data_IF_157673749695
#
_entry.id   IF_157673749695
#
_cell.length_a   1.000
_cell.length_b   1.000
_cell.length_c   1.000
_cell.angle_alpha   90.00
_cell.angle_beta   90.00
_cell.angle_gamma   90.00
#
_symmetry.space_group_name_H-M   'P 1'
#
loop_
_entity.id
_entity.type
_entity.pdbx_description
1 polymer ?
#
# COMPACT_ATOMS: atom_id res chain seq x y z
N UNK A 1 12.08 -22.80 6.18
CA UNK A 1 12.05 -21.40 5.52
C UNK A 1 10.75 -21.15 4.47
N UNK A 2 9.75 -20.73 4.43
CA UNK A 2 8.95 -20.51 3.64
C UNK A 2 9.00 -19.79 2.63
N UNK A 3 8.87 -20.00 1.72
CA UNK A 3 9.35 -19.51 0.53
C UNK A 3 7.94 -19.53 -0.03
N UNK A 4 7.37 -17.67 0.29
CA UNK A 4 6.20 -17.14 -0.37
C UNK A 4 6.62 -16.86 -1.75
N UNK A 5 6.10 -17.86 -3.10
CA UNK A 5 6.51 -17.46 -4.38
C UNK A 5 5.06 -15.97 -4.75
N UNK A 6 6.12 -14.66 -4.87
CA UNK A 6 5.51 -13.66 -5.57
C UNK A 6 5.21 -13.61 -7.07
N UNK A 7 3.80 -14.08 -7.23
CA UNK A 7 3.55 -13.96 -8.65
C UNK A 7 3.33 -12.29 -9.25
N UNK A 8 4.35 -11.88 -9.81
CA UNK A 8 3.84 -10.50 -10.15
C UNK A 8 3.28 -9.98 -11.30
N UNK A 9 3.01 -11.28 -11.75
CA UNK A 9 2.73 -11.49 -13.44
C UNK A 9 1.53 -11.71 -13.97
N UNK A 10 0.76 -11.35 -13.00
CA UNK A 10 -0.67 -11.10 -13.19
C UNK A 10 -1.41 -9.95 -12.78
N UNK A 11 -0.64 -8.77 -11.69
CA UNK A 11 -1.20 -7.96 -11.89
C UNK A 11 -0.10 -6.64 -11.43
N UNK A 12 -0.05 -5.40 -12.33
CA UNK A 12 1.30 -4.93 -12.52
C UNK A 12 1.97 -3.99 -10.71
N UNK A 13 0.58 -4.13 -9.82
CA UNK A 13 1.45 -3.87 -8.49
C UNK A 13 0.26 -4.31 -7.73
N UNK A 14 0.75 -4.76 -6.67
CA UNK A 14 0.30 -5.87 -5.16
C UNK A 14 0.23 -4.81 -3.96
N UNK A 15 -1.07 -4.85 -3.19
CA UNK A 15 -0.53 -4.37 -1.81
C UNK A 15 0.23 -5.30 -0.88
N UNK A 16 0.91 -4.36 -0.14
CA UNK A 16 1.87 -5.19 0.76
C UNK A 16 0.55 -5.56 1.93
N UNK A 17 0.77 -6.61 2.58
CA UNK A 17 -0.26 -6.97 3.94
C UNK A 17 0.29 -5.34 5.02
N UNK A 18 -0.82 -5.07 5.35
CA UNK A 18 -1.18 -3.83 5.72
C UNK A 18 -2.15 -3.76 7.39
N UNK A 19 -1.43 -3.48 8.24
CA UNK A 19 -2.62 -3.17 9.30
C UNK A 19 -3.17 -1.64 9.01
N UNK A 20 -4.39 -1.18 9.78
CA UNK A 20 -4.82 0.01 9.69
C UNK A 20 -5.75 0.70 11.40
N UNK A 21 -5.29 1.56 11.65
CA UNK A 21 -5.53 2.67 13.07
C UNK A 21 -6.44 3.72 12.48
N UNK A 22 -7.84 3.90 12.83
CA UNK A 22 -8.20 5.10 13.13
C UNK A 22 -7.85 6.13 14.00
N UNK A 23 -7.24 7.08 13.72
CA UNK A 23 -7.30 8.00 14.73
C UNK A 23 -7.63 9.41 14.32
N UNK A 24 -7.88 10.28 14.86
CA UNK A 24 -8.64 11.82 15.20
C UNK A 24 -10.08 11.46 13.90
N UNK A 25 -10.64 12.78 13.37
CA UNK A 25 -12.12 12.64 12.84
C UNK A 25 -12.21 11.91 11.42
N UNK A 26 -10.95 11.87 10.85
CA UNK A 26 -10.95 11.59 9.23
C UNK A 26 -9.43 11.00 8.98
N UNK A 27 -8.63 10.88 10.21
CA UNK A 27 -7.31 10.48 9.50
C UNK A 27 -6.84 8.72 9.73
N UNK A 28 -6.26 8.38 9.18
CA UNK A 28 -6.48 6.31 8.91
C UNK A 28 -4.77 6.24 8.94
N UNK A 29 -4.16 5.83 9.68
CA UNK A 29 -3.25 5.52 9.99
C UNK A 29 -2.75 3.87 9.20
N UNK A 30 -1.81 3.91 8.45
CA UNK A 30 -1.82 2.74 7.25
C UNK A 30 -0.10 1.84 7.36
N UNK A 31 -0.49 0.72 8.28
CA UNK A 31 1.56 -0.10 8.27
C UNK A 31 1.65 -0.99 7.70
N UNK A 32 2.90 -0.79 7.44
CA UNK A 32 2.78 -3.02 7.06
C UNK A 32 3.49 -3.08 8.07
N UNK A 33 3.66 -4.56 8.02
CA UNK A 33 4.57 -5.54 8.84
C UNK A 33 6.29 -4.67 8.75
N UNK A 34 6.53 -4.58 7.48
CA UNK A 34 7.85 -4.20 7.26
C UNK A 34 8.62 -2.54 7.37
N UNK A 35 7.48 -2.41 8.43
CA UNK A 35 7.71 -0.61 8.39
C UNK A 35 7.46 0.64 7.73
N UNK A 36 7.17 -0.11 6.84
CA UNK A 36 6.19 1.09 6.09
C UNK A 36 4.57 1.44 6.04
N UNK A 37 4.59 2.58 6.58
CA UNK A 37 3.43 3.89 7.30
C UNK A 37 3.41 4.54 6.50
N UNK A 38 1.61 5.03 6.26
CA UNK A 38 1.57 6.40 5.32
C UNK A 38 0.22 6.92 6.45
N UNK A 39 -0.09 7.77 6.44
CA UNK A 39 -1.70 8.94 6.88
C UNK A 39 -1.97 8.97 5.76
N UNK A 40 -3.55 8.47 5.60
CA UNK A 40 -4.35 8.50 4.81
C UNK A 40 -5.82 9.41 4.96
N UNK A 41 -6.30 10.36 4.50
CA UNK A 41 -7.99 10.70 4.63
C UNK A 41 -8.68 9.50 4.49
N UNK A 42 -10.20 9.53 4.77
CA UNK A 42 -11.41 8.48 4.40
C UNK A 42 -11.31 8.17 2.95
N UNK A 43 -11.07 9.15 1.93
CA UNK A 43 -10.93 9.19 0.78
C UNK A 43 -10.59 8.14 -0.14
N UNK A 44 -8.80 8.63 0.38
CA UNK A 44 -7.36 7.90 0.28
C UNK A 44 -7.95 6.41 0.65
N UNK A 45 -7.93 6.33 1.78
CA UNK A 45 -8.14 4.95 2.53
C UNK A 45 -9.24 3.65 1.37
N UNK A 46 -10.22 4.50 1.05
CA UNK A 46 -11.20 3.69 0.87
C UNK A 46 -10.91 3.94 -1.23
N UNK A 47 -10.20 4.29 -1.22
CA UNK A 47 -9.74 4.17 -2.72
C UNK A 47 -8.42 3.11 -3.07
N UNK A 48 -7.69 3.18 -1.62
CA UNK A 48 -6.75 1.58 -1.45
C UNK A 48 -7.50 1.09 -1.01
N UNK A 49 -8.79 0.38 -0.47
CA UNK A 49 -9.68 -0.77 -0.58
C UNK A 49 -10.06 -1.21 -1.09
N UNK A 50 -10.84 -0.46 -2.12
CA UNK A 50 -11.44 -0.74 -3.46
C UNK A 50 -10.73 -0.75 -4.68
N UNK A 51 -9.26 -0.76 -4.57
CA UNK A 51 -8.27 -1.02 -5.66
C UNK A 51 -8.47 0.01 -6.68
N UNK A 52 -8.81 1.65 -6.23
CA UNK A 52 -9.11 2.61 -7.52
C UNK A 52 -7.71 3.33 -7.07
N UNK A 53 -6.58 2.84 -6.97
CA UNK A 53 -5.51 4.16 -6.50
C UNK A 53 -4.91 4.40 -7.52
N UNK A 54 -4.98 3.50 -8.89
CA UNK A 54 -4.32 4.00 -9.82
C UNK A 54 -5.05 5.39 -10.47
N UNK A 55 -6.27 5.87 -10.08
CA UNK A 55 -7.09 6.94 -10.73
C UNK A 55 -6.41 8.06 -10.26
N UNK A 56 -5.47 8.04 -8.82
CA UNK A 56 -4.59 9.31 -8.14
C UNK A 56 -3.14 8.58 -8.15
N UNK A 57 -2.26 9.16 -9.49
CA UNK A 57 -0.93 9.07 -9.54
C UNK A 57 -0.19 9.70 -8.15
N UNK A 58 -0.41 10.67 -7.81
CA UNK A 58 0.41 11.23 -6.23
C UNK A 58 0.02 9.97 -5.39
N UNK A 59 -1.07 9.67 -5.10
CA UNK A 59 -1.65 8.27 -4.61
C UNK A 59 -0.55 7.43 -4.40
N UNK A 60 -0.67 6.71 -5.68
CA UNK A 60 -0.20 5.31 -5.61
C UNK A 60 1.31 5.50 -5.90
N UNK A 61 2.12 6.58 -6.42
CA UNK A 61 3.55 6.64 -6.24
C UNK A 61 3.81 6.59 -4.24
N UNK A 62 2.81 7.73 -3.46
CA UNK A 62 3.40 7.74 -2.16
C UNK A 62 3.43 6.66 -1.47
N UNK A 63 2.03 5.50 -1.50
CA UNK A 63 1.67 4.15 -1.05
C UNK A 63 2.82 3.61 -1.34
N UNK A 64 3.30 3.44 -3.22
CA UNK A 64 4.49 2.96 -3.86
C UNK A 64 5.98 2.95 -2.86
N UNK A 65 6.24 4.30 -2.57
CA UNK A 65 7.70 4.97 -1.87
C UNK A 65 7.39 4.32 -0.48
N UNK A 66 6.30 4.10 0.05
CA UNK A 66 6.19 3.88 1.33
C UNK A 66 5.98 2.51 2.00
N UNK A 67 6.02 1.44 0.73
CA UNK A 67 5.89 0.21 0.32
C UNK A 67 4.77 -0.43 1.32
N UNK A 68 3.36 0.22 1.00
CA UNK A 68 2.31 -0.16 1.04
C UNK A 68 1.78 -0.94 -0.22
N UNK A 69 2.22 -0.35 -1.11
CA UNK A 69 2.15 -1.12 -2.76
C UNK A 69 3.01 -1.81 -2.90
N UNK A 70 3.27 -2.64 -3.27
CA UNK A 70 4.76 -3.67 -4.16
C UNK A 70 4.65 -3.82 -5.74
N UNK A 71 5.37 -3.13 -6.30
CA UNK A 71 5.76 -2.76 -7.61
C UNK A 71 6.86 -3.44 -7.77
N UNK A 72 7.34 -4.10 -9.15
CA UNK A 72 8.71 -4.64 -9.82
C UNK A 72 9.74 -3.72 -9.25
N UNK A 73 9.43 -2.31 -8.94
CA UNK A 73 10.31 -1.08 -8.87
C UNK A 73 10.93 -0.91 -7.44
N UNK A 74 10.28 -1.49 -6.40
CA UNK A 74 9.99 -1.67 -4.74
C UNK A 74 10.17 -2.64 -3.96
N UNK A 75 10.30 -4.01 -5.17
CA UNK A 75 10.02 -5.01 -4.35
C UNK A 75 11.47 -5.23 -3.66
N UNK A 76 12.82 -4.76 -3.89
CA UNK A 76 14.34 -5.31 -3.93
C UNK A 76 14.52 -4.13 -2.29
N UNK A 77 13.35 -3.30 -2.45
CA UNK A 77 14.03 -2.02 -1.15
C UNK A 77 13.57 -2.72 0.04
N UNK A 78 12.26 -3.56 -0.43
CA UNK A 78 11.85 -3.10 1.21
C UNK A 78 11.52 -4.97 2.14
#
# INVERSE_FOLDING_TARGET
>A
MVYSYFDLNKSEYKTNPYKHHRFARNRILVTTKHGGWVVLDGEEFEMLERDKIRKDLILFKSLEENGIILTKRNLESI
#
